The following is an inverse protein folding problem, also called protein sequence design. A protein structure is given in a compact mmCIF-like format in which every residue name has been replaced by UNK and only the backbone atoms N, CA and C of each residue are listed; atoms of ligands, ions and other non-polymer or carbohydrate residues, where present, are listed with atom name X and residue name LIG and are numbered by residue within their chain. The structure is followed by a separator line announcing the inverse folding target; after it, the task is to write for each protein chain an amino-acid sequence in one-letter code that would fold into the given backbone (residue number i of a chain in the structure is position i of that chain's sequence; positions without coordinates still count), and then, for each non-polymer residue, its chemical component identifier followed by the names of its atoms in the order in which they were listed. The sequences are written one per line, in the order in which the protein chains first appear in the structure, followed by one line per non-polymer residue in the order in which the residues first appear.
data_IF_505762933350
#
_entry.id   IF_505762933350
#
_cell.length_a   1.000
_cell.length_b   1.000
_cell.length_c   1.000
_cell.angle_alpha   90.00
_cell.angle_beta   90.00
_cell.angle_gamma   90.00
#
_symmetry.space_group_name_H-M   'P 1'
#
loop_
_entity.id
_entity.type
_entity.pdbx_description
1 polymer ?
#
# COMPACT_ATOMS: atom_id res chain seq x y z
N UNK A 1 -21.11 -7.93 -22.15
CA UNK A 1 -21.38 -9.62 -22.55
C UNK A 1 -21.92 -9.78 -20.81
N UNK A 2 -22.75 -10.82 -20.47
CA UNK A 2 -23.75 -11.28 -19.28
C UNK A 2 -22.11 -12.21 -18.71
N UNK A 3 -22.15 -12.03 -17.46
CA UNK A 3 -21.53 -12.63 -16.37
C UNK A 3 -21.91 -14.17 -15.86
N UNK A 4 -21.61 -15.35 -16.04
CA UNK A 4 -22.23 -16.91 -15.63
C UNK A 4 -21.72 -17.24 -14.81
N UNK A 5 -21.64 -17.16 -13.56
CA UNK A 5 -20.46 -17.81 -12.94
C UNK A 5 -20.93 -19.30 -12.52
N UNK A 6 -20.83 -19.81 -13.45
CA UNK A 6 -20.58 -21.71 -13.50
C UNK A 6 -19.61 -22.02 -12.60
N UNK A 7 -18.56 -21.60 -12.32
CA UNK A 7 -17.50 -21.95 -11.15
C UNK A 7 -18.02 -22.07 -10.06
N UNK A 8 -18.76 -20.87 -9.23
CA UNK A 8 -19.51 -20.87 -8.47
C UNK A 8 -20.29 -21.32 -7.96
N UNK A 9 -21.08 -21.40 -8.85
CA UNK A 9 -22.40 -22.63 -8.52
C UNK A 9 -22.34 -23.63 -8.17
N UNK A 10 -21.12 -24.54 -8.98
CA UNK A 10 -20.47 -25.52 -8.82
C UNK A 10 -19.69 -26.27 -7.76
N UNK A 11 -19.07 -25.08 -7.73
CA UNK A 11 -17.91 -24.74 -6.28
C UNK A 11 -16.67 -25.30 -7.05
N UNK A 12 -16.45 -25.10 -7.80
CA UNK A 12 -14.79 -25.31 -8.58
C UNK A 12 -14.23 -23.97 -8.04
N UNK A 13 -13.35 -23.78 -7.66
CA UNK A 13 -12.20 -22.84 -7.65
C UNK A 13 -10.69 -22.89 -9.15
N UNK A 14 -11.46 -21.85 -10.25
CA UNK A 14 -10.80 -22.06 -11.02
C UNK A 14 -9.36 -20.78 -11.38
N UNK A 15 -10.17 -19.89 -10.73
CA UNK A 15 -9.61 -18.39 -10.60
C UNK A 15 -9.47 -17.12 -9.45
N UNK A 16 -10.38 -17.76 -8.62
CA UNK A 16 -10.74 -17.10 -7.61
C UNK A 16 -9.82 -16.94 -6.42
N UNK A 17 -9.08 -18.22 -6.50
CA UNK A 17 -7.57 -18.07 -5.55
C UNK A 17 -6.56 -17.19 -6.04
N UNK A 18 -6.29 -16.29 -7.24
CA UNK A 18 -5.36 -15.82 -8.01
C UNK A 18 -5.91 -13.92 -7.41
N UNK A 19 -6.87 -13.75 -7.11
CA UNK A 19 -8.00 -12.39 -7.28
C UNK A 19 -7.80 -11.54 -6.24
N UNK A 20 -7.19 -11.67 -4.89
CA UNK A 20 -6.87 -11.15 -3.92
C UNK A 20 -5.78 -11.17 -3.61
N UNK A 21 -5.04 -10.38 -2.86
CA UNK A 21 -3.01 -10.51 -2.96
C UNK A 21 -3.47 -11.16 -1.36
N UNK A 22 -4.27 -10.44 -0.78
CA UNK A 22 -4.63 -11.29 0.29
C UNK A 22 -5.27 -12.39 0.99
N UNK A 23 -5.18 -13.63 0.64
CA UNK A 23 -5.47 -14.42 -0.07
C UNK A 23 -4.67 -15.75 0.79
N UNK A 24 -4.73 -16.85 0.82
CA UNK A 24 -3.53 -17.71 0.71
C UNK A 24 -2.40 -17.96 -0.22
N UNK A 25 -1.39 -17.66 0.24
CA UNK A 25 -0.18 -17.28 -0.26
C UNK A 25 1.28 -18.43 -0.48
N UNK A 26 1.40 -19.21 -1.32
CA UNK A 26 2.54 -19.94 -0.54
C UNK A 26 3.11 -19.95 0.00
N UNK A 27 3.98 -20.54 1.04
CA UNK A 27 4.49 -20.09 2.30
C UNK A 27 4.02 -19.09 3.51
N UNK A 28 2.82 -18.33 3.49
CA UNK A 28 2.40 -17.84 3.99
C UNK A 28 2.94 -16.29 3.63
N UNK A 29 3.33 -15.79 2.75
CA UNK A 29 4.22 -14.84 2.50
C UNK A 29 3.25 -13.76 2.31
N UNK A 30 3.26 -12.74 3.42
CA UNK A 30 2.61 -11.72 2.93
C UNK A 30 2.74 -10.52 1.58
N UNK A 31 2.02 -10.06 1.39
CA UNK A 31 2.27 -9.06 0.34
C UNK A 31 2.32 -7.42 1.01
N UNK A 32 3.05 -6.97 0.51
CA UNK A 32 3.13 -5.92 0.95
C UNK A 32 2.21 -4.67 1.54
N UNK A 33 0.75 -4.53 0.77
CA UNK A 33 -0.01 -4.22 1.08
C UNK A 33 -1.42 -4.87 1.50
N UNK A 34 -0.99 -6.24 2.14
CA UNK A 34 -1.93 -7.45 2.85
C UNK A 34 -2.94 -6.91 3.74
N UNK A 35 -2.40 -5.81 4.73
CA UNK A 35 -3.24 -5.57 5.78
C UNK A 35 -4.64 -3.74 5.35
N UNK A 36 -4.32 -3.22 4.46
CA UNK A 36 -5.07 -2.46 4.19
C UNK A 36 -6.11 -3.02 2.54
N UNK A 37 -5.84 -4.15 1.63
CA UNK A 37 -6.50 -4.89 0.96
C UNK A 37 -7.69 -5.21 1.94
N UNK A 38 -6.92 -5.99 3.06
CA UNK A 38 -7.67 -7.24 3.95
C UNK A 38 -8.68 -5.98 4.29
N UNK A 39 -8.01 -5.09 5.24
CA UNK A 39 -9.47 -4.10 6.10
C UNK A 39 -10.12 -3.57 4.94
N UNK A 40 -9.88 -3.08 3.56
CA UNK A 40 -11.05 -2.62 2.78
C UNK A 40 -11.60 -3.83 2.07
N UNK A 41 -11.27 -4.80 1.42
CA UNK A 41 -12.01 -5.81 1.51
C UNK A 41 -13.01 -6.30 2.47
N UNK A 42 -13.15 -6.30 3.71
CA UNK A 42 -13.84 -6.75 4.80
C UNK A 42 -14.92 -5.42 5.22
N UNK A 43 -14.60 -4.36 4.56
CA UNK A 43 -15.17 -2.90 4.99
C UNK A 43 -16.45 -2.93 3.46
N UNK A 44 -15.78 -3.74 2.47
CA UNK A 44 -16.68 -3.44 0.80
C UNK A 44 -17.94 -4.73 1.04
N UNK A 45 -17.56 -5.88 1.33
CA UNK A 45 -18.25 -7.01 1.10
C UNK A 45 -19.32 -7.09 1.61
N UNK A 46 -20.28 -7.18 0.77
CA UNK A 46 -21.73 -7.64 0.94
C UNK A 46 -22.55 -6.86 0.88
N UNK A 47 -21.94 -5.11 0.76
CA UNK A 47 -22.74 -3.79 1.01
C UNK A 47 -22.55 -3.07 -0.94
N UNK A 48 -22.57 -3.83 -1.37
CA UNK A 48 -22.00 -3.62 -2.95
C UNK A 48 -20.95 -2.38 -3.76
N UNK A 49 -20.88 -2.36 -5.07
CA UNK A 49 -19.81 -1.40 -5.40
C UNK A 49 -20.39 -0.07 -5.07
N UNK A 50 -21.45 0.47 -5.28
CA UNK A 50 -21.86 1.44 -5.40
C UNK A 50 -22.17 2.68 -3.67
N UNK A 51 -22.30 1.48 -2.75
CA UNK A 51 -22.07 1.76 -1.29
C UNK A 51 -20.41 2.18 -0.86
N UNK A 52 -20.05 0.81 -1.22
CA UNK A 52 -18.51 1.03 -0.89
C UNK A 52 -17.73 1.83 -1.47
N UNK A 53 -18.15 2.35 -2.78
CA UNK A 53 -17.33 3.89 -2.79
C UNK A 53 -17.32 5.33 -2.06
N UNK A 54 -18.27 5.17 -1.22
CA UNK A 54 -18.85 6.52 -0.40
C UNK A 54 -18.56 5.76 0.88
N UNK A 55 -18.72 4.85 1.29
CA UNK A 55 -18.57 3.85 2.89
C UNK A 55 -17.06 3.96 2.95
N UNK A 56 -16.66 3.10 2.13
CA UNK A 56 -15.23 2.52 2.57
C UNK A 56 -13.85 3.32 1.29
N UNK A 57 -14.55 4.72 1.91
CA UNK A 57 -13.39 5.49 1.03
C UNK A 57 -12.32 5.37 1.64
N UNK A 58 -11.69 5.47 3.02
CA UNK A 58 -10.44 5.71 3.16
C UNK A 58 -9.64 4.39 3.45
N UNK A 59 -10.68 3.41 3.45
CA UNK A 59 -9.66 2.39 3.34
C UNK A 59 -9.00 2.19 2.19
N UNK A 60 -9.61 2.42 1.12
CA UNK A 60 -9.66 2.37 -0.44
C UNK A 60 -8.51 3.49 -1.34
N UNK A 61 -8.59 4.41 -0.44
CA UNK A 61 -7.68 5.33 -0.02
C UNK A 61 -5.81 5.05 0.09
N UNK A 62 -5.97 4.42 1.37
CA UNK A 62 -4.78 4.02 2.10
C UNK A 62 -4.37 2.59 1.52
N UNK A 63 -5.32 1.48 0.73
CA UNK A 63 -4.79 0.63 0.10
C UNK A 63 -4.08 1.30 -0.88
N UNK A 64 -4.48 1.93 -1.94
CA UNK A 64 -4.62 2.48 -2.85
C UNK A 64 -2.62 3.73 -2.85
N UNK A 65 -2.55 4.11 -1.83
CA UNK A 65 -1.65 4.86 -1.31
C UNK A 65 -0.47 3.85 -0.73
N UNK A 66 -0.87 2.78 -0.07
CA UNK A 66 0.34 2.33 -0.45
C UNK A 66 0.68 1.25 -1.40
N UNK A 67 -0.36 0.97 -2.73
CA UNK A 67 0.46 0.54 -3.57
C UNK A 67 1.07 1.22 -4.84
N UNK A 68 0.65 2.99 -4.52
CA UNK A 68 1.17 3.74 -5.23
C UNK A 68 2.74 4.52 -4.68
N UNK A 69 2.29 4.71 -3.32
CA UNK A 69 3.23 5.32 -2.78
C UNK A 69 3.23 7.23 -3.07
N UNK A 70 2.08 7.32 -3.82
CA UNK A 70 2.59 9.07 -4.60
C UNK A 70 2.35 9.96 -3.40
N UNK A 71 2.09 9.96 -2.22
CA UNK A 71 1.85 11.03 -0.89
C UNK A 71 3.11 11.23 -0.65
N UNK A 72 3.49 9.92 0.14
CA UNK A 72 5.05 9.20 0.41
C UNK A 72 5.84 9.92 -0.42
N UNK A 73 5.72 10.01 -1.74
CA UNK A 73 7.04 10.51 -2.78
C UNK A 73 7.35 11.58 -2.59
N UNK A 74 6.01 12.44 -2.72
CA UNK A 74 5.72 13.79 -2.98
C UNK A 74 6.48 14.46 -1.37
N UNK A 75 5.66 13.82 -0.39
CA UNK A 75 6.32 14.63 1.16
C UNK A 75 7.78 13.87 1.37
N UNK A 76 8.51 12.79 0.53
CA UNK A 76 10.51 12.66 0.48
C UNK A 76 10.40 13.77 -0.48
N UNK A 77 10.08 14.45 -1.48
CA UNK A 77 10.89 14.95 -2.65
C UNK A 77 10.37 16.59 -1.93
N UNK A 78 9.56 16.70 -1.23
CA UNK A 78 9.02 18.10 -0.55
C UNK A 78 10.67 17.97 0.16
N UNK A 79 10.67 17.25 1.51
CA UNK A 79 11.96 17.31 2.58
C UNK A 79 13.19 17.72 1.72
N UNK A 80 13.49 16.95 0.73
CA UNK A 80 14.83 16.52 -0.12
C UNK A 80 15.22 18.12 -1.04
N UNK A 81 13.84 18.93 -0.74
CA UNK A 81 13.98 20.39 -1.57
C UNK A 81 14.26 21.07 -1.23
N UNK A 82 13.77 21.42 0.43
CA UNK A 82 14.02 22.06 1.20
C UNK A 82 15.02 21.94 2.30
N UNK A 83 15.77 20.83 2.48
CA UNK A 83 17.39 20.29 3.23
C UNK A 83 17.81 20.82 1.92
N UNK A 84 17.97 20.57 0.60
CA UNK A 84 19.18 21.04 -0.65
C UNK A 84 18.92 22.59 -0.16
N UNK A 85 18.01 23.24 -0.45
CA UNK A 85 17.56 24.73 0.18
C UNK A 85 18.48 25.20 1.20
N UNK A 86 18.23 24.53 2.64
CA UNK A 86 18.80 24.89 3.78
C UNK A 86 20.61 25.11 3.37
N UNK A 87 20.87 23.49 2.94
CA UNK A 87 22.31 23.23 2.43
C UNK A 87 23.00 24.45 1.73
N UNK A 88 22.42 24.47 0.29
CA UNK A 88 22.81 25.95 -0.23
C UNK A 88 22.61 27.20 0.53
N UNK A 89 21.84 27.50 1.70
CA UNK A 89 22.02 28.73 2.55
C UNK A 89 23.10 28.35 3.92
N UNK A 90 23.41 27.48 3.52
CA UNK A 90 24.89 27.10 4.94
C UNK A 90 23.99 27.09 6.26
N UNK A 91 22.61 26.74 6.30
CA UNK A 91 21.84 26.98 7.65
C UNK A 91 21.92 25.61 8.38
N UNK A 92 22.03 24.30 7.62
CA UNK A 92 21.78 22.96 7.94
C UNK A 92 22.78 22.42 7.31
N UNK A 93 23.34 21.18 8.05
CA UNK A 93 24.81 20.42 7.71
C UNK A 93 23.81 18.95 8.50
N UNK A 94 24.64 18.30 7.20
CA UNK A 94 23.65 16.46 7.29
C UNK A 94 24.51 16.48 8.07
N UNK A 95 24.44 15.62 9.18
CA UNK A 95 24.25 14.73 10.29
C UNK A 95 25.13 13.44 9.82
N UNK A 96 26.49 12.91 10.56
CA UNK A 96 27.36 11.64 10.14
C UNK A 96 26.75 10.54 10.06
N UNK A 97 25.68 9.88 10.56
CA UNK A 97 25.00 8.91 9.89
C UNK A 97 24.63 9.25 8.51
N UNK A 98 24.04 9.72 8.29
CA UNK A 98 23.81 10.27 7.05
C UNK A 98 24.64 10.42 5.51
N UNK A 99 26.01 10.55 6.24
CA UNK A 99 27.05 11.02 5.47
C UNK A 99 28.04 9.57 5.50
N UNK A 100 27.66 8.30 6.03
CA UNK A 100 27.94 7.12 6.06
C UNK A 100 29.11 7.01 7.12
N UNK A 101 29.38 8.23 8.23
CA UNK A 101 30.26 7.58 8.97
C UNK A 101 29.60 6.61 10.22
N UNK A 102 30.41 5.99 10.43
CA UNK A 102 29.91 4.59 11.63
C UNK A 102 29.67 5.53 12.95
N UNK A 103 28.29 5.42 12.79
CA UNK A 103 27.50 5.68 14.36
C UNK A 103 27.02 4.77 15.02
N UNK A 104 27.73 3.83 15.99
CA UNK A 104 27.13 2.73 16.24
C UNK A 104 26.11 2.35 15.59
N UNK A 105 26.16 1.74 14.85
CA UNK A 105 24.93 1.24 14.02
C UNK A 105 24.08 -0.13 14.59
N UNK A 106 22.84 -0.30 14.88
CA UNK A 106 22.02 -1.86 15.25
C UNK A 106 22.56 -2.59 14.73
N UNK A 107 22.53 -3.88 16.20
CA UNK A 107 23.29 -5.26 15.87
C UNK A 107 23.52 -5.96 14.23
#
# INVERSE_FOLDING_TARGET
MPFFDLPGKVGINLDRWMLIQSGDQPYKRAPRCHAFEKEWIECSDGIGQTRAKKECQIEFEDFYECMHREKSHKRLHEIRKQRDKLVKEGKYQTPAHHSGAPVDDRP
#
